data_IF_320803204551
#
_entry.id   IF_320803204551
#
_cell.length_a   1.000
_cell.length_b   1.000
_cell.length_c   1.000
_cell.angle_alpha   90.00
_cell.angle_beta   90.00
_cell.angle_gamma   90.00
#
_symmetry.space_group_name_H-M   'P 1'
#
loop_
_entity.id
_entity.type
_entity.pdbx_description
1 polymer ?
#
# COMPACT_ATOMS: atom_id res chain seq x y z
N UNK A 1 11.25 0.49 12.72
CA UNK A 1 10.76 1.44 11.65
C UNK A 1 9.77 2.81 11.74
N UNK A 2 9.59 3.99 11.61
CA UNK A 2 9.07 5.51 11.88
C UNK A 2 10.77 6.00 12.77
N UNK A 3 10.21 6.93 12.62
CA UNK A 3 11.46 7.80 14.00
C UNK A 3 11.24 7.85 15.01
N UNK A 4 10.92 6.85 15.64
CA UNK A 4 9.86 7.00 16.97
C UNK A 4 10.77 7.36 18.71
N UNK A 5 11.79 7.19 18.27
CA UNK A 5 12.86 7.50 19.38
C UNK A 5 13.43 9.38 19.22
N UNK A 6 13.41 9.82 20.34
CA UNK A 6 14.35 11.06 20.13
C UNK A 6 15.50 10.96 20.45
N UNK A 7 16.54 11.24 19.54
CA UNK A 7 17.67 11.80 20.41
C UNK A 7 18.74 12.98 20.37
N UNK A 8 18.61 13.14 21.77
CA UNK A 8 18.85 14.23 22.98
C UNK A 8 20.26 14.86 21.89
N UNK A 9 21.71 13.77 21.81
CA UNK A 9 22.60 14.24 21.56
C UNK A 9 22.93 14.86 20.03
N UNK A 10 22.27 14.49 19.16
CA UNK A 10 21.76 15.08 17.93
C UNK A 10 20.56 15.61 17.76
N UNK A 11 19.72 16.21 18.57
CA UNK A 11 18.78 16.98 18.23
C UNK A 11 17.19 16.57 16.93
N UNK A 12 17.41 15.21 17.05
CA UNK A 12 16.84 14.66 16.00
C UNK A 12 15.89 13.58 16.28
N UNK A 13 15.18 12.96 15.58
CA UNK A 13 14.40 11.52 15.50
C UNK A 13 15.08 10.61 14.79
N UNK A 14 14.63 9.88 15.59
CA UNK A 14 16.24 8.12 14.74
C UNK A 14 14.87 7.38 15.15
N UNK A 15 15.27 6.24 14.40
CA UNK A 15 14.60 4.56 14.08
C UNK A 15 15.52 3.83 15.16
N UNK A 16 14.78 2.83 15.72
CA UNK A 16 15.25 1.91 16.34
C UNK A 16 16.63 1.22 16.16
N UNK A 17 16.27 0.78 14.26
CA UNK A 17 17.90 0.76 14.17
C UNK A 17 19.28 1.81 14.20
N UNK A 18 18.70 2.51 14.19
CA UNK A 18 19.98 4.12 13.86
C UNK A 18 20.24 4.15 15.50
N UNK A 19 19.35 4.41 16.84
CA UNK A 19 19.19 3.99 18.33
C UNK A 19 21.06 3.26 18.14
N UNK A 20 20.23 1.96 18.00
CA UNK A 20 21.33 0.93 17.70
C UNK A 20 23.02 1.04 17.15
N UNK A 21 22.80 1.79 16.09
CA UNK A 21 24.00 1.80 15.06
C UNK A 21 25.14 3.55 15.74
N UNK A 22 23.90 4.35 16.74
CA UNK A 22 24.35 5.38 17.26
C UNK A 22 26.24 5.22 17.79
N UNK A 23 26.99 6.13 17.29
CA UNK A 23 28.67 5.72 17.29
C UNK A 23 28.65 5.96 18.82
N UNK A 24 29.43 5.15 19.32
CA UNK A 24 29.96 4.64 20.77
C UNK A 24 31.43 4.86 20.94
N UNK A 25 31.52 4.91 22.57
CA UNK A 25 33.13 5.26 22.59
C UNK A 25 33.76 3.84 22.34
N UNK A 26 33.68 3.02 22.75
CA UNK A 26 34.39 1.43 22.26
C UNK A 26 33.02 0.30 21.31
N UNK A 27 33.86 -0.57 20.57
CA UNK A 27 33.11 -1.70 19.90
C UNK A 27 32.09 -2.51 21.05
N UNK A 28 32.62 -2.47 22.37
CA UNK A 28 32.03 -3.27 23.37
C UNK A 28 31.13 -2.49 24.01
N UNK A 29 31.13 -1.06 24.13
CA UNK A 29 30.31 -0.66 24.87
C UNK A 29 28.56 -1.04 25.04
N UNK A 30 27.66 -1.20 25.78
CA UNK A 30 26.38 -1.43 25.71
C UNK A 30 25.61 -0.28 24.88
N UNK A 31 24.77 -0.83 24.45
CA UNK A 31 23.98 0.14 23.82
C UNK A 31 23.21 1.69 24.67
N UNK A 32 23.32 2.32 24.03
CA UNK A 32 23.12 3.98 24.35
C UNK A 32 21.91 3.85 25.55
N UNK A 33 21.45 4.55 26.71
CA UNK A 33 20.44 3.64 27.46
C UNK A 33 19.23 4.38 27.33
N UNK A 34 18.25 3.53 27.09
CA UNK A 34 17.00 4.41 26.13
C UNK A 34 15.73 4.54 27.83
N UNK A 35 15.77 6.16 27.84
CA UNK A 35 14.84 6.38 28.53
C UNK A 35 13.56 6.79 28.32
N UNK A 36 12.76 7.24 29.24
CA UNK A 36 11.08 7.97 28.65
C UNK A 36 11.47 9.14 27.66
N UNK A 37 12.55 10.00 28.32
CA UNK A 37 12.80 10.97 27.34
C UNK A 37 13.32 11.10 26.04
N UNK A 38 13.47 9.70 25.48
CA UNK A 38 13.87 9.54 24.05
C UNK A 38 12.82 9.01 23.26
N UNK A 39 11.45 8.94 24.06
CA UNK A 39 10.16 8.52 23.52
C UNK A 39 9.38 9.78 23.07
N UNK A 40 8.79 9.83 21.88
CA UNK A 40 8.01 10.69 21.52
C UNK A 40 6.57 10.37 22.15
N UNK A 41 5.46 11.22 22.79
CA UNK A 41 4.74 11.26 23.37
C UNK A 41 3.30 10.81 22.12
N UNK A 42 2.53 9.92 22.58
CA UNK A 42 1.68 9.39 21.51
C UNK A 42 1.80 8.95 20.02
N UNK A 43 3.56 8.66 19.53
CA UNK A 43 4.17 8.05 18.82
C UNK A 43 4.91 6.61 18.87
N UNK A 44 4.76 6.44 20.19
CA UNK A 44 5.41 5.45 20.79
C UNK A 44 5.68 4.13 20.34
N UNK A 45 4.51 3.80 19.00
CA UNK A 45 4.33 2.60 17.68
C UNK A 45 3.96 3.05 16.57
N UNK A 46 3.88 2.17 15.94
CA UNK A 46 3.27 2.39 14.21
C UNK A 46 2.20 2.69 14.28
N UNK A 47 1.07 1.91 15.01
CA UNK A 47 -0.60 2.54 14.52
C UNK A 47 -0.61 4.53 15.84
N UNK A 48 -0.44 4.41 16.63
CA UNK A 48 0.36 5.80 17.61
C UNK A 48 0.42 6.43 16.45
N UNK A 49 1.94 6.27 15.51
CA UNK A 49 2.49 7.36 14.83
C UNK A 49 1.40 7.50 13.83
N UNK A 50 1.12 6.55 12.91
CA UNK A 50 0.07 6.49 11.60
C UNK A 50 -0.96 7.55 12.24
N UNK A 51 -1.37 7.31 13.21
CA UNK A 51 -2.71 7.71 13.82
C UNK A 51 -2.19 9.88 13.98
N UNK A 52 -0.86 9.92 14.86
CA UNK A 52 -0.86 11.25 14.51
C UNK A 52 -0.56 12.28 13.15
N UNK A 53 -0.28 11.32 12.43
CA UNK A 53 0.33 11.33 11.19
C UNK A 53 -1.02 12.48 10.86
N UNK A 54 -2.27 11.17 10.80
CA UNK A 54 -3.61 11.51 10.06
C UNK A 54 -4.23 12.86 10.86
N UNK A 55 -4.35 12.38 12.52
CA UNK A 55 -5.31 13.64 12.91
C UNK A 55 -4.24 14.75 13.60
N UNK A 56 -3.30 15.06 13.62
CA UNK A 56 -2.39 15.95 14.39
C UNK A 56 -1.44 16.60 13.32
N UNK A 57 -0.91 16.46 12.02
CA UNK A 57 -0.46 16.67 11.21
C UNK A 57 -0.99 17.10 9.97
N UNK A 58 -1.62 15.97 9.01
CA UNK A 58 -2.77 16.12 8.03
C UNK A 58 -4.28 17.04 8.18
N UNK A 59 -4.67 16.13 9.56
CA UNK A 59 -6.09 16.89 10.05
C UNK A 59 -5.62 18.30 10.81
N UNK A 60 -4.84 18.79 10.91
CA UNK A 60 -4.42 20.46 11.70
C UNK A 60 -4.14 21.43 10.44
N UNK A 61 -2.48 20.77 10.25
CA UNK A 61 -1.91 21.45 9.59
C UNK A 61 -2.17 21.51 7.66
N UNK A 62 -2.90 20.81 7.19
CA UNK A 62 -3.64 21.04 6.06
C UNK A 62 -4.93 21.14 5.85
N UNK A 63 -5.31 22.61 5.08
CA UNK A 63 -6.48 22.93 4.66
C UNK A 63 -7.61 22.20 5.07
N UNK A 64 -8.81 22.13 5.93
CA UNK A 64 -9.80 21.59 5.05
C UNK A 64 -10.43 21.04 4.17
N UNK A 65 -9.91 22.12 3.46
CA UNK A 65 -10.28 20.90 1.88
C UNK A 65 -9.04 20.81 0.97
N UNK A 66 -8.28 20.62 2.04
CA UNK A 66 -7.13 19.89 0.82
C UNK A 66 -7.41 18.43 0.83
N UNK A 67 -6.98 18.13 -0.70
CA UNK A 67 -6.98 16.50 -1.37
C UNK A 67 -5.99 15.81 -0.82
N UNK A 68 -5.89 14.67 -0.50
CA UNK A 68 -4.76 13.67 0.14
C UNK A 68 -4.30 12.65 -0.66
N UNK A 69 -3.58 12.37 -1.08
CA UNK A 69 -2.81 10.70 -1.33
C UNK A 69 -1.97 10.51 -0.31
N UNK A 70 -2.17 9.32 -0.56
CA UNK A 70 -1.49 8.39 0.79
C UNK A 70 -0.66 7.27 0.02
N UNK A 71 1.04 7.85 0.25
CA UNK A 71 1.85 6.55 -0.08
C UNK A 71 2.48 6.12 1.26
N UNK A 72 1.75 4.82 1.25
CA UNK A 72 2.53 3.77 2.22
C UNK A 72 3.54 2.95 1.85
N UNK A 73 4.45 2.59 2.19
CA UNK A 73 5.94 1.34 2.29
C UNK A 73 6.27 0.70 3.69
N UNK A 74 6.29 -0.60 3.31
CA UNK A 74 6.57 -1.72 4.07
C UNK A 74 5.35 -1.55 5.02
N UNK A 75 5.62 -1.51 6.35
CA UNK A 75 5.02 -1.42 7.88
C UNK A 75 4.17 -0.41 7.65
N UNK A 76 4.37 1.00 6.69
CA UNK A 76 3.39 2.05 6.70
C UNK A 76 1.93 1.58 5.36
N UNK A 77 2.56 1.19 4.56
CA UNK A 77 1.33 0.18 4.01
C UNK A 77 0.46 -0.54 4.34
N UNK A 78 1.04 -0.80 5.46
CA UNK A 78 0.29 -2.02 6.76
C UNK A 78 -0.49 -0.96 7.50
N UNK A 79 -0.21 -0.13 7.89
CA UNK A 79 -1.26 0.52 9.31
C UNK A 79 -2.03 1.56 8.42
N UNK A 80 -1.34 2.34 7.83
CA UNK A 80 -2.12 3.02 6.81
C UNK A 80 -3.76 2.93 6.38
N UNK A 81 -3.75 1.72 5.98
CA UNK A 81 -5.12 1.50 4.84
C UNK A 81 -5.99 1.02 6.20
N UNK A 82 -5.10 0.12 7.30
CA UNK A 82 -5.96 -0.16 8.63
C UNK A 82 -6.47 1.06 9.16
N UNK A 83 -5.60 1.93 9.64
CA UNK A 83 -6.58 3.70 10.19
C UNK A 83 -7.26 3.59 9.09
N UNK A 84 -7.04 4.24 8.12
CA UNK A 84 -8.31 4.42 6.77
C UNK A 84 -9.24 3.65 6.74
N UNK A 85 -9.23 2.16 6.85
CA UNK A 85 -10.75 1.98 6.99
C UNK A 85 -11.24 2.05 8.43
N UNK A 86 -10.11 2.10 9.37
CA UNK A 86 -11.36 2.27 10.89
C UNK A 86 -11.94 3.72 11.12
N UNK A 87 -11.65 4.77 10.43
CA UNK A 87 -12.24 6.19 9.93
C UNK A 87 -12.25 6.43 8.86
N UNK A 88 -12.77 5.82 7.86
CA UNK A 88 -13.23 6.08 6.75
C UNK A 88 -14.13 7.12 6.25
N UNK A 89 -15.00 7.31 7.26
CA UNK A 89 -16.13 8.23 6.80
C UNK A 89 -15.66 9.95 7.50
N UNK A 90 -14.53 9.91 8.26
CA UNK A 90 -14.40 11.00 8.10
C UNK A 90 -13.00 11.43 7.08
N UNK A 91 -12.37 10.36 5.95
CA UNK A 91 -11.42 10.58 5.42
C UNK A 91 -11.96 10.63 3.79
N UNK A 92 -12.88 9.73 3.71
CA UNK A 92 -13.28 9.49 2.60
C UNK A 92 -13.73 10.78 1.49
N UNK A 93 -14.00 11.37 2.05
CA UNK A 93 -14.10 13.22 1.34
C UNK A 93 -13.00 13.49 0.72
N UNK A 94 -11.76 13.55 1.59
CA UNK A 94 -10.47 14.57 1.34
C UNK A 94 -9.43 13.36 0.68
N UNK A 95 -9.58 12.01 0.70
CA UNK A 95 -8.45 11.03 -0.09
C UNK A 95 -8.99 10.75 -1.63
N UNK A 96 -7.84 11.10 -1.87
CA UNK A 96 -8.08 10.91 -3.36
C UNK A 96 -7.94 9.66 -4.00
N UNK A 97 -6.26 9.58 -4.13
CA UNK A 97 -6.09 7.68 -4.37
C UNK A 97 -4.98 7.10 -2.90
N UNK A 98 -4.52 6.13 -2.93
CA UNK A 98 -3.62 5.07 -2.16
C UNK A 98 -3.00 4.40 -3.21
N UNK A 99 -1.79 4.63 -2.65
CA UNK A 99 -0.54 3.87 -3.44
C UNK A 99 0.01 2.75 -1.83
N UNK A 100 0.38 1.60 -2.35
CA UNK A 100 0.79 0.66 -1.20
C UNK A 100 2.13 -0.07 -1.78
N UNK A 101 3.13 0.20 -1.43
CA UNK A 101 4.61 -0.35 -1.46
C UNK A 101 4.76 -1.57 -0.48
N UNK A 102 5.01 -3.10 -1.11
CA UNK A 102 4.90 -4.12 -0.13
C UNK A 102 4.10 -4.33 0.74
N UNK A 103 2.80 -4.40 0.44
CA UNK A 103 1.57 -4.18 1.46
C UNK A 103 1.64 -5.82 2.12
N UNK A 104 1.35 -6.09 3.17
CA UNK A 104 1.43 -8.02 3.94
C UNK A 104 -0.08 -7.87 3.95
N UNK A 105 -0.92 -6.78 5.10
CA UNK A 105 -2.04 -6.70 4.68
C UNK A 105 -3.29 -6.88 3.97
N UNK A 106 -4.13 -7.97 3.79
CA UNK A 106 -4.91 -8.44 3.17
C UNK A 106 -5.85 -7.48 2.81
N UNK A 107 -6.85 -7.94 1.75
CA UNK A 107 -8.47 -6.90 1.18
C UNK A 107 -9.31 -7.21 2.47
N UNK A 108 -9.38 -8.61 2.95
CA UNK A 108 -10.49 -9.26 4.18
C UNK A 108 -9.82 -8.78 5.47
N UNK A 109 -9.00 -8.29 5.52
CA UNK A 109 -8.84 -8.08 7.09
C UNK A 109 -9.19 -6.23 7.39
N UNK A 110 -9.91 -5.98 6.36
CA UNK A 110 -10.13 -4.16 6.24
C UNK A 110 -12.15 -4.70 6.42
N UNK A 111 -12.76 -4.12 7.54
CA UNK A 111 -13.47 -4.39 8.22
C UNK A 111 -14.74 -3.25 7.61
N UNK A 112 -14.41 -2.10 6.81
CA UNK A 112 -15.33 -1.29 6.11
C UNK A 112 -15.62 -1.54 4.57
N UNK A 113 -16.85 -1.94 4.38
CA UNK A 113 -17.22 -2.43 2.92
C UNK A 113 -16.46 -1.09 1.80
N UNK A 114 -17.14 0.06 2.08
CA UNK A 114 -17.04 1.76 1.31
C UNK A 114 -15.19 1.78 1.08
N UNK A 115 -14.14 1.42 2.23
CA UNK A 115 -13.27 1.25 1.90
C UNK A 115 -12.47 0.49 1.01
N UNK A 116 -13.09 -1.20 1.33
CA UNK A 116 -12.96 -1.96 0.35
C UNK A 116 -13.11 -1.65 -1.17
N UNK A 117 -14.39 -0.91 -1.10
CA UNK A 117 -14.88 -0.60 -2.70
C UNK A 117 -14.14 0.52 -2.77
N UNK A 118 -13.88 0.93 -2.52
CA UNK A 118 -12.44 2.34 -2.81
C UNK A 118 -11.60 1.26 -3.50
N UNK A 119 -11.21 0.96 -2.71
CA UNK A 119 -9.54 0.03 -2.97
C UNK A 119 -9.92 -0.67 -4.61
N UNK A 120 -11.35 -1.55 -4.57
CA UNK A 120 -11.49 -2.11 -5.93
C UNK A 120 -12.93 -2.50 -6.06
N UNK A 121 -13.25 -2.09 -6.65
CA UNK A 121 -14.65 -2.72 -6.72
C UNK A 121 -15.03 -3.88 -7.76
N UNK A 122 -15.73 -5.10 -7.30
CA UNK A 122 -16.00 -5.96 -7.64
C UNK A 122 -17.64 -5.76 -8.89
N UNK A 123 -17.57 -6.13 -9.91
CA UNK A 123 -18.82 -5.44 -10.77
C UNK A 123 -19.16 -6.90 -10.73
N UNK A 124 -20.15 -7.75 -11.52
CA UNK A 124 -20.99 -8.61 -11.35
C UNK A 124 -20.60 -8.56 -13.15
N UNK A 125 -20.31 -9.21 -14.04
CA UNK A 125 -20.50 -9.10 -15.55
C UNK A 125 -21.82 -9.25 -16.18
N UNK A 126 -22.42 -8.05 -15.94
CA UNK A 126 -23.40 -7.93 -16.96
C UNK A 126 -22.89 -8.10 -18.44
N UNK A 127 -23.47 -9.32 -18.99
CA UNK A 127 -22.59 -9.29 -20.18
C UNK A 127 -23.78 -8.10 -21.12
N UNK A 128 -23.14 -7.15 -20.93
CA UNK A 128 -23.48 -5.82 -21.99
C UNK A 128 -23.89 -6.39 -23.22
N UNK A 129 -24.86 -6.88 -23.96
CA UNK A 129 -25.11 -7.64 -25.43
C UNK A 129 -24.31 -7.17 -26.58
N UNK A 130 -23.63 -8.08 -27.04
CA UNK A 130 -23.23 -8.34 -27.80
C UNK A 130 -23.28 -9.05 -28.51
N UNK A 131 -24.33 -9.61 -29.00
CA UNK A 131 -25.34 -10.80 -29.24
C UNK A 131 -24.60 -10.81 -30.51
N UNK A 132 -23.45 -11.42 -30.68
CA UNK A 132 -22.77 -12.42 -32.20
C UNK A 132 -23.55 -13.29 -32.34
N UNK A 133 -24.37 -13.28 -33.14
CA UNK A 133 -25.27 -14.87 -33.34
C UNK A 133 -24.24 -15.51 -34.31
N UNK A 134 -23.43 -16.26 -33.42
CA UNK A 134 -22.98 -17.80 -34.35
C UNK A 134 -23.25 -19.04 -33.37
N UNK A 135 -23.91 -19.70 -34.32
CA UNK A 135 -24.44 -21.06 -33.54
C UNK A 135 -23.33 -22.21 -33.43
N UNK A 136 -23.90 -23.07 -32.42
CA UNK A 136 -23.55 -24.78 -31.66
C UNK A 136 -22.63 -24.46 -30.55
N UNK A 137 -23.76 -24.69 -29.47
CA UNK A 137 -23.09 -25.47 -28.34
C UNK A 137 -21.90 -26.07 -28.23
N UNK A 138 -21.19 -25.15 -26.73
CA UNK A 138 -20.19 -24.83 -26.23
C UNK A 138 -20.77 -24.44 -24.79
N UNK A 139 -20.89 -25.11 -23.78
CA UNK A 139 -21.24 -24.28 -22.42
C UNK A 139 -20.96 -23.39 -21.66
N UNK A 140 -21.79 -22.69 -21.79
CA UNK A 140 -21.53 -20.98 -20.82
C UNK A 140 -20.72 -21.49 -19.56
N UNK A 141 -19.19 -21.14 -19.76
CA UNK A 141 -18.18 -21.09 -18.91
C UNK A 141 -18.39 -19.88 -18.43
N UNK A 142 -18.70 -19.88 -16.93
CA UNK A 142 -19.37 -19.32 -15.65
C UNK A 142 -18.86 -17.54 -15.88
N UNK A 143 -20.12 -16.47 -15.79
CA UNK A 143 -19.90 -15.24 -15.49
C UNK A 143 -18.41 -14.87 -14.59
N UNK A 144 -17.51 -14.80 -15.37
CA UNK A 144 -16.78 -14.42 -14.22
C UNK A 144 -16.94 -12.99 -14.14
N UNK A 145 -16.69 -12.94 -12.46
CA UNK A 145 -16.87 -11.43 -11.45
C UNK A 145 -15.64 -10.48 -11.92
N UNK A 146 -15.60 -9.74 -12.73
CA UNK A 146 -14.73 -8.73 -13.32
C UNK A 146 -15.04 -7.69 -11.94
N UNK A 147 -13.21 -7.76 -10.95
CA UNK A 147 -13.15 -6.47 -10.61
C UNK A 147 -12.52 -5.43 -11.23
N UNK A 148 -12.93 -4.27 -10.66
CA UNK A 148 -12.22 -2.78 -11.01
C UNK A 148 -11.63 -2.04 -9.98
N UNK A 149 -10.08 -1.59 -10.38
CA UNK A 149 -9.65 -0.72 -9.08
C UNK A 149 -10.18 0.79 -9.18
N UNK A 150 -10.47 1.18 -8.16
CA UNK A 150 -10.85 2.08 -8.43
C UNK A 150 -9.76 3.57 -8.04
N UNK A 151 -9.20 3.50 -6.81
CA UNK A 151 -8.33 4.39 -6.75
C UNK A 151 -7.04 3.76 -5.53
N UNK A 152 -7.18 2.44 -5.34
CA UNK A 152 -5.84 1.85 -5.02
C UNK A 152 -4.58 1.17 -5.57
N UNK A 153 -3.66 1.15 -5.71
CA UNK A 153 -2.77 0.88 -6.07
C UNK A 153 -1.52 0.10 -5.43
N UNK A 154 -1.08 -1.37 -5.88
CA UNK A 154 -0.12 -2.19 -4.93
C UNK A 154 1.12 -2.41 -5.65
N UNK A 155 2.36 -2.07 -5.30
CA UNK A 155 3.81 -2.19 -5.47
C UNK A 155 4.26 -3.64 -4.82
N UNK A 156 4.41 -4.48 -5.42
CA UNK A 156 5.45 -5.70 -4.88
C UNK A 156 6.44 -5.65 -4.96
N UNK A 157 7.27 -6.08 -4.08
CA UNK A 157 8.44 -6.38 -4.91
C UNK A 157 8.79 -7.44 -6.05
N UNK A 158 9.99 -6.88 -6.83
CA UNK A 158 9.96 -7.79 -7.89
C UNK A 158 10.52 -7.50 -8.62
N UNK A 159 11.57 -8.14 -9.43
CA UNK A 159 12.92 -7.74 -10.72
C UNK A 159 11.94 -7.24 -11.94
N UNK A 160 11.25 -7.58 -12.09
CA UNK A 160 10.57 -7.71 -13.16
C UNK A 160 10.09 -5.84 -13.17
N UNK A 161 10.28 -5.46 -14.84
CA UNK A 161 9.89 -4.02 -14.96
C UNK A 161 9.29 -3.48 -14.53
N UNK A 162 9.39 -2.01 -13.62
CA UNK A 162 8.45 -0.90 -13.31
C UNK A 162 6.77 -0.90 -14.12
N UNK A 163 6.11 -1.28 -12.88
CA UNK A 163 4.68 -1.20 -13.93
C UNK A 163 4.20 -2.46 -14.62
N UNK A 164 5.02 -3.81 -14.49
CA UNK A 164 4.67 -5.04 -14.88
C UNK A 164 3.36 -5.28 -14.38
N UNK A 165 2.30 -5.93 -14.55
CA UNK A 165 1.27 -6.05 -13.98
C UNK A 165 1.31 -7.56 -13.11
N UNK A 166 1.10 -7.92 -11.99
CA UNK A 166 1.46 -8.93 -11.03
C UNK A 166 0.31 -8.97 -10.29
N UNK A 167 -0.19 -10.70 -10.26
CA UNK A 167 -0.94 -11.38 -9.14
C UNK A 167 -1.24 -10.60 -8.25
N UNK A 168 -2.12 -10.86 -7.48
CA UNK A 168 -1.97 -10.03 -5.89
C UNK A 168 -3.57 -9.70 -5.91
N UNK A 169 -3.74 -8.80 -7.06
CA UNK A 169 -5.70 -8.48 -6.68
C UNK A 169 -6.25 -8.90 -5.83
N UNK A 170 -6.79 -10.51 -5.95
CA UNK A 170 -7.93 -10.82 -5.03
C UNK A 170 -7.10 -10.73 -3.96
N UNK A 171 -6.08 -10.86 -3.57
CA UNK A 171 -5.41 -10.32 -2.19
C UNK A 171 -5.12 -9.43 -1.59
N UNK A 172 -5.15 -8.18 -2.17
CA UNK A 172 -4.90 -7.03 -1.62
C UNK A 172 -6.16 -6.09 -1.86
N UNK A 173 -7.05 -6.11 -2.73
CA UNK A 173 -8.26 -5.48 -3.37
C UNK A 173 -7.90 -4.75 -4.15
N UNK A 174 -6.85 -4.35 -4.69
CA UNK A 174 -6.56 -3.60 -5.73
C UNK A 174 -5.48 -4.19 -6.82
N UNK A 175 -4.82 -3.08 -8.36
CA UNK A 175 -4.59 -4.19 -9.10
C UNK A 175 -2.55 -3.74 -8.45
N UNK A 176 -2.41 -4.80 -8.74
CA UNK A 176 -0.80 -4.96 -8.25
C UNK A 176 0.53 -5.08 -9.16
N UNK A 177 1.49 -4.38 -9.27
CA UNK A 177 2.24 -3.88 -9.92
C UNK A 177 4.29 -4.35 -9.60
N UNK A 178 4.62 -4.82 -10.02
CA UNK A 178 5.89 -4.70 -10.05
C UNK A 178 6.37 -3.33 -9.74
N UNK A 179 7.25 -3.39 -8.62
CA UNK A 179 7.90 -2.25 -7.97
C UNK A 179 9.18 -2.31 -8.75
N UNK A 180 9.79 -3.14 -9.63
CA UNK A 180 11.44 -2.82 -9.89
C UNK A 180 12.12 -3.33 -8.81
N UNK A 181 11.70 -3.07 -7.38
CA UNK A 181 12.85 -3.70 -6.38
C UNK A 181 12.29 -5.12 -6.05
N UNK A 182 14.26 -5.84 -6.22
CA UNK A 182 13.77 -7.12 -5.84
C UNK A 182 13.68 -7.77 -4.18
N UNK A 183 14.23 -7.00 -3.31
CA UNK A 183 14.29 -7.24 -2.19
C UNK A 183 13.82 -6.43 -0.92
N UNK A 184 14.35 -4.72 -1.32
CA UNK A 184 14.19 -4.25 0.15
C UNK A 184 12.66 -3.40 -0.14
N UNK A 185 11.52 -3.23 -0.10
CA UNK A 185 10.40 -2.82 0.47
C UNK A 185 10.76 -1.20 0.56
N UNK A 186 11.92 -0.78 1.36
CA UNK A 186 12.62 0.51 1.83
C UNK A 186 13.23 1.32 0.19
N UNK A 187 13.76 0.37 -0.68
CA UNK A 187 14.09 1.08 -1.70
C UNK A 187 12.91 0.64 -2.94
N UNK A 188 11.73 0.41 -2.90
CA UNK A 188 10.06 0.62 -3.27
C UNK A 188 10.21 2.35 -3.86
N UNK A 189 10.45 3.34 -3.15
CA UNK A 189 10.28 4.89 -2.87
C UNK A 189 11.11 5.09 -3.98
N UNK A 190 12.61 5.36 -3.78
CA UNK A 190 13.67 6.01 -4.56
C UNK A 190 13.16 5.29 -6.24
N UNK A 191 12.96 3.97 -6.09
CA UNK A 191 12.93 3.33 -7.45
C UNK A 191 11.56 3.43 -8.68
N UNK A 192 10.55 3.50 -7.54
CA UNK A 192 9.03 3.54 -8.06
C UNK A 192 8.16 5.18 -8.13
N UNK A 193 9.06 6.08 -7.40
CA UNK A 193 8.35 7.57 -7.07
C UNK A 193 7.74 8.08 -7.91
N UNK A 194 8.26 8.20 -9.34
CA UNK A 194 8.09 9.04 -10.45
C UNK A 194 6.77 8.73 -10.99
N UNK A 195 6.58 6.84 -11.23
CA UNK A 195 5.42 6.30 -11.23
C UNK A 195 4.23 6.78 -10.22
N UNK A 196 4.29 6.46 -8.87
CA UNK A 196 3.49 6.72 -7.56
C UNK A 196 2.59 8.21 -8.10
N UNK A 197 3.72 9.15 -8.55
CA UNK A 197 3.37 10.70 -8.78
C UNK A 197 2.31 10.91 -9.78
N UNK A 198 2.67 10.06 -10.99
CA UNK A 198 2.06 10.11 -12.12
C UNK A 198 0.98 9.46 -12.15
N UNK A 199 1.07 8.13 -11.19
CA UNK A 199 0.13 8.02 -10.95
C UNK A 199 -1.19 8.72 -10.28
N UNK A 200 -0.80 9.45 -8.93
CA UNK A 200 -1.88 10.43 -8.82
C UNK A 200 -2.59 11.98 -9.88
N UNK A 201 -1.32 12.24 -10.31
CA UNK A 201 -1.52 12.91 -11.28
C UNK A 201 -3.05 12.61 -12.40
N UNK A 202 -2.95 11.06 -12.61
CA UNK A 202 -3.85 10.80 -13.72
C UNK A 202 -4.86 10.42 -12.70
N UNK A 203 -4.92 10.28 -11.42
CA UNK A 203 -6.60 10.04 -11.08
C UNK A 203 -7.21 11.48 -10.87
N UNK A 204 -5.90 12.44 -10.40
CA UNK A 204 -6.25 13.66 -10.27
C UNK A 204 -7.21 14.40 -11.54
N UNK A 205 -6.74 14.08 -12.77
CA UNK A 205 -6.93 14.37 -13.63
C UNK A 205 -8.14 13.76 -14.54
N UNK A 206 -8.35 12.87 -14.15
CA UNK A 206 -9.82 11.84 -14.57
C UNK A 206 -11.11 11.66 -14.02
N UNK A 207 -11.75 12.21 -13.51
CA UNK A 207 -13.19 11.86 -12.52
C UNK A 207 -13.57 10.62 -13.10
N UNK A 208 -13.70 9.97 -12.23
CA UNK A 208 -14.27 8.73 -12.24
C UNK A 208 -13.42 7.56 -12.18
N UNK A 209 -11.95 7.86 -12.12
CA UNK A 209 -10.90 6.73 -12.69
C UNK A 209 -11.37 5.38 -12.20
N UNK A 210 -11.25 4.51 -13.20
CA UNK A 210 -10.84 2.76 -12.73
C UNK A 210 -10.03 2.75 -13.50
N UNK A 211 -9.48 1.39 -13.17
CA UNK A 211 -9.09 1.02 -13.82
C UNK A 211 -9.20 -0.91 -13.95
N UNK A 212 -9.14 -1.50 -14.73
CA UNK A 212 -9.64 -2.55 -15.74
C UNK A 212 -8.47 -3.40 -14.97
N UNK A 213 -8.67 -4.83 -14.84
CA UNK A 213 -7.09 -6.35 -14.63
C UNK A 213 -6.67 -5.79 -16.02
N UNK A 214 -5.50 -5.79 -15.98
CA UNK A 214 -4.52 -5.90 -17.16
C UNK A 214 -4.71 -8.02 -17.32
N UNK A 215 -4.89 -8.58 -18.25
CA UNK A 215 -4.89 -9.94 -17.74
C UNK A 215 -3.18 -10.33 -18.20
N UNK A 216 -3.00 -11.23 -17.02
CA UNK A 216 -1.55 -11.38 -16.69
C UNK A 216 -1.42 -12.99 -17.35
N UNK A 217 -0.85 -12.64 -18.60
CA UNK A 217 -0.29 -13.94 -19.39
C UNK A 217 0.24 -14.90 -18.66
N UNK A 218 -0.76 -15.96 -18.12
CA UNK A 218 -0.03 -17.44 -17.55
C UNK A 218 1.23 -17.79 -18.01
N UNK A 219 2.08 -17.26 -16.72
CA UNK A 219 3.52 -17.63 -16.48
C UNK A 219 3.44 -19.29 -16.54
N UNK A 220 3.22 -20.03 -17.51
CA UNK A 220 3.60 -21.26 -17.14
C UNK A 220 4.60 -21.80 -16.32
N UNK A 221 4.60 -22.61 -15.36
CA UNK A 221 5.64 -22.90 -14.67
C UNK A 221 6.66 -21.70 -13.46
N UNK A 222 6.24 -20.76 -12.68
CA UNK A 222 6.43 -20.28 -11.16
C UNK A 222 6.10 -21.58 -10.18
N UNK A 223 6.74 -22.33 -9.87
CA UNK A 223 6.67 -23.28 -8.53
C UNK A 223 6.62 -22.61 -7.27
N UNK A 224 5.50 -22.78 -6.51
CA UNK A 224 5.37 -22.31 -5.52
C UNK A 224 6.50 -22.69 -4.63
N UNK A 225 7.32 -22.17 -3.82
CA UNK A 225 8.52 -22.53 -2.97
C UNK A 225 8.45 -23.64 -1.74
N UNK A 226 7.10 -24.03 -1.92
CA UNK A 226 6.64 -24.81 -0.37
C UNK A 226 7.00 -26.30 -0.88
N UNK A 227 7.39 -26.96 -1.89
CA UNK A 227 7.98 -27.83 -2.11
C UNK A 227 9.67 -28.18 -2.08
N UNK A 228 10.15 -27.86 -0.55
CA UNK A 228 11.51 -28.19 -0.04
C UNK A 228 11.97 -28.59 1.30
N UNK A 229 11.75 -30.20 0.91
CA UNK A 229 12.32 -30.68 2.20
C UNK A 229 13.83 -30.53 2.31
N UNK A 230 14.45 -30.02 3.50
CA UNK A 230 15.12 -30.45 4.37
C UNK A 230 15.31 -29.83 6.29
#
# INVERSE_FOLDING_TARGET
>A
MGQLLWYRGGARAVTHGTWQALLRETAVAGPMRLDGRNRVRENEGLEAHVKCVFEEVVGKLAGCEAVVDVIGVGPGANEAPIYLDRRWEAWKGRVQAVVLGAPHTWVSEYRDERFREFLGKVRPLFCCGMAVASGNGGGAKGCGRLMVSQRGRAYLISKEPIDTPLSGRAQYGCNCYSSGEPLYSECIMPVAQERFLAYFDLVAKVPGYEEMEVPIPDLEGVVDPEDGSW
#
